data_IF_599060794109
#
_entry.id   IF_599060794109
#
_cell.length_a   1.000
_cell.length_b   1.000
_cell.length_c   1.000
_cell.angle_alpha   90.00
_cell.angle_beta   90.00
_cell.angle_gamma   90.00
#
_symmetry.space_group_name_H-M   'P 1'
#
loop_
_entity.id
_entity.type
_entity.pdbx_description
1 polymer ?
#
# COMPACT_ATOMS: atom_id res chain seq x y z
N UNK A 1 4.52 15.57 -13.57
CA UNK A 1 3.73 14.74 -14.43
C UNK A 1 3.25 13.80 -12.90
N UNK A 2 2.01 13.63 -12.54
CA UNK A 2 1.96 12.93 -11.04
C UNK A 2 1.44 11.46 -11.99
N UNK A 3 2.05 10.68 -11.81
CA UNK A 3 1.91 9.82 -12.25
C UNK A 3 1.04 8.68 -11.06
N UNK A 4 0.03 8.41 -11.18
CA UNK A 4 -1.41 7.54 -10.37
C UNK A 4 -0.76 6.01 -10.85
N UNK A 5 -0.74 4.65 -9.91
CA UNK A 5 -0.95 3.53 -10.13
C UNK A 5 -2.43 3.05 -10.11
N UNK A 6 -3.20 1.97 -10.81
CA UNK A 6 -4.27 1.08 -10.13
C UNK A 6 -3.40 -0.30 -9.29
N UNK A 7 -3.70 -0.42 -8.30
CA UNK A 7 -3.26 -1.55 -7.35
C UNK A 7 -4.21 -2.24 -6.75
N UNK A 8 -4.38 -3.38 -7.05
CA UNK A 8 -5.23 -4.45 -5.92
C UNK A 8 -4.63 -4.74 -4.59
N UNK A 9 -5.69 -4.31 -3.72
CA UNK A 9 -5.67 -4.20 -2.02
C UNK A 9 -5.79 -5.49 -1.69
N UNK A 10 -5.48 -6.19 -0.81
CA UNK A 10 -5.80 -7.20 -0.40
C UNK A 10 -6.01 -7.00 1.13
N UNK A 11 -7.12 -6.96 1.41
CA UNK A 11 -7.86 -6.88 2.72
C UNK A 11 -7.81 -8.47 3.41
N UNK A 12 -8.38 -8.50 4.86
CA UNK A 12 -8.83 -10.07 5.40
C UNK A 12 -9.92 -10.54 4.95
N UNK A 13 -10.72 -9.73 4.21
CA UNK A 13 -12.30 -10.13 4.29
C UNK A 13 -12.42 -10.14 2.28
N UNK A 14 -11.72 -8.92 1.87
CA UNK A 14 -12.03 -9.12 0.18
C UNK A 14 -10.77 -8.66 0.05
N UNK A 15 -10.76 -8.71 -1.46
CA UNK A 15 -9.28 -7.57 -2.21
C UNK A 15 -10.27 -6.51 -3.06
N UNK A 16 -9.72 -5.45 -2.75
CA UNK A 16 -9.97 -4.39 -3.57
C UNK A 16 -9.20 -3.21 -4.53
N UNK A 17 -9.98 -2.83 -5.68
CA UNK A 17 -9.07 -2.36 -6.77
C UNK A 17 -8.68 -0.36 -6.19
N UNK A 18 -7.87 -0.31 -6.00
CA UNK A 18 -7.34 1.48 -5.77
C UNK A 18 -6.73 1.79 -6.49
N UNK A 19 -7.06 3.26 -6.48
CA UNK A 19 -5.70 4.24 -7.68
C UNK A 19 -4.89 5.05 -6.56
N UNK A 20 -3.78 4.91 -6.93
CA UNK A 20 -2.85 5.83 -5.71
C UNK A 20 -2.20 6.63 -6.63
N UNK A 21 -1.44 7.19 -5.61
CA UNK A 21 -0.33 8.63 -6.41
C UNK A 21 0.95 7.37 -6.07
N UNK A 22 1.75 7.69 -7.30
CA UNK A 22 3.01 7.03 -7.00
C UNK A 22 4.18 7.51 -6.33
N UNK A 23 4.19 9.15 -6.03
CA UNK A 23 4.82 9.35 -5.45
C UNK A 23 4.27 10.04 -3.81
N UNK A 24 4.12 8.86 -3.03
CA UNK A 24 3.73 8.97 -2.01
C UNK A 24 4.34 7.85 -1.10
N UNK A 25 4.70 8.64 0.01
CA UNK A 25 5.66 7.43 1.24
C UNK A 25 4.17 6.89 2.04
N UNK A 26 5.02 5.47 2.12
CA UNK A 26 4.58 3.68 2.08
C UNK A 26 3.46 4.40 3.78
N UNK A 27 3.62 4.91 4.72
CA UNK A 27 2.88 5.33 5.81
C UNK A 27 1.82 6.12 5.62
N UNK A 28 1.99 6.86 4.98
CA UNK A 28 1.11 7.90 4.24
C UNK A 28 -0.15 7.01 3.79
N UNK A 29 0.46 6.39 2.81
CA UNK A 29 -0.48 5.64 2.02
C UNK A 29 -1.31 4.28 2.97
N UNK A 30 -0.76 3.71 3.73
CA UNK A 30 -1.19 2.85 5.01
C UNK A 30 -1.76 3.66 5.81
N UNK A 31 -2.27 5.17 6.09
CA UNK A 31 -3.05 5.09 6.92
C UNK A 31 -4.03 5.95 6.43
N UNK A 32 -4.12 6.14 5.20
CA UNK A 32 -5.38 6.90 4.14
C UNK A 32 -6.02 5.43 3.65
N UNK A 33 -5.53 4.07 3.15
CA UNK A 33 -6.05 3.12 3.39
C UNK A 33 -6.86 2.70 5.02
N UNK A 34 -6.26 2.95 6.68
CA UNK A 34 -6.65 2.56 6.98
C UNK A 34 -8.10 3.60 7.36
N UNK A 35 -7.93 4.89 6.97
CA UNK A 35 -8.97 6.01 7.62
C UNK A 35 -9.78 5.51 6.31
N UNK A 36 -9.70 4.62 5.33
CA UNK A 36 -11.20 4.35 4.40
C UNK A 36 -11.72 2.76 4.74
N UNK A 37 -10.85 2.27 4.89
CA UNK A 37 -10.99 0.39 5.18
C UNK A 37 -11.15 -0.23 6.37
N UNK A 38 -10.41 0.53 7.67
CA UNK A 38 -10.52 -0.18 8.76
C UNK A 38 -10.81 1.02 9.49
N UNK A 39 -11.26 1.66 9.47
CA UNK A 39 -11.83 2.78 10.53
C UNK A 39 -11.02 2.97 11.99
N UNK A 40 -10.05 3.29 12.21
CA UNK A 40 -9.56 3.69 13.31
C UNK A 40 -8.34 2.63 14.24
N UNK A 41 -8.32 2.07 13.01
CA UNK A 41 -7.03 0.91 13.67
C UNK A 41 -5.39 1.55 13.56
N UNK A 42 -5.08 1.51 14.64
CA UNK A 42 -3.76 1.68 14.84
C UNK A 42 -2.79 1.04 15.03
N UNK A 43 -2.34 1.17 13.94
CA UNK A 43 -1.08 -0.45 13.55
C UNK A 43 0.18 0.11 14.69
N UNK A 44 1.07 -0.71 15.54
CA UNK A 44 2.26 -0.01 15.39
C UNK A 44 3.75 -0.14 15.05
N UNK A 45 3.74 -1.13 13.93
CA UNK A 45 4.59 -1.04 13.23
C UNK A 45 3.98 -1.87 12.07
N UNK A 46 4.05 -1.72 11.02
CA UNK A 46 4.09 -2.15 9.21
C UNK A 46 4.76 -2.14 8.40
N UNK A 47 4.66 -3.07 7.56
CA UNK A 47 5.25 -3.08 6.40
C UNK A 47 4.18 -3.07 5.21
N UNK A 48 4.37 -2.68 3.92
CA UNK A 48 4.01 -3.09 1.97
C UNK A 48 4.50 -4.16 1.75
N UNK A 49 3.63 -4.80 1.47
CA UNK A 49 3.93 -6.46 1.18
C UNK A 49 3.59 -6.11 -0.83
N UNK A 50 4.23 -6.10 -1.40
CA UNK A 50 4.09 -6.13 -3.04
C UNK A 50 3.99 -7.74 -3.50
N UNK A 51 2.94 -8.70 -3.16
CA UNK A 51 2.59 -9.83 -3.27
C UNK A 51 3.11 -10.29 -4.72
N UNK A 52 2.94 -9.99 -5.69
CA UNK A 52 3.43 -10.52 -6.72
C UNK A 52 4.96 -10.44 -7.23
N UNK A 53 5.66 -9.53 -6.36
CA UNK A 53 6.98 -9.05 -6.68
C UNK A 53 8.35 -9.25 -5.44
N UNK A 54 7.05 -10.20 -4.40
CA UNK A 54 8.06 -10.51 -3.65
C UNK A 54 9.02 -8.89 -2.69
N UNK A 55 8.22 -8.07 -2.79
CA UNK A 55 8.70 -6.65 -2.69
C UNK A 55 8.41 -6.89 -0.68
N UNK A 56 9.04 -5.76 0.13
CA UNK A 56 8.71 -5.03 1.64
C UNK A 56 9.50 -4.29 1.28
N UNK A 57 8.45 -3.46 1.35
CA UNK A 57 8.74 -1.72 1.83
C UNK A 57 8.18 -0.97 3.43
N UNK A 58 9.18 -0.36 3.99
CA UNK A 58 8.74 -0.17 5.51
C UNK A 58 8.17 0.79 5.50
N UNK A 59 7.76 1.63 6.53
CA UNK A 59 7.20 3.05 6.43
C UNK A 59 7.78 4.43 5.79
N UNK A 60 8.97 3.92 6.24
CA UNK A 60 9.52 5.36 5.50
C UNK A 60 9.78 5.62 3.85
N UNK A 61 9.42 4.41 3.08
CA UNK A 61 10.40 4.34 1.47
C UNK A 61 9.24 4.92 1.10
N UNK A 62 9.63 5.96 -0.54
CA UNK A 62 8.30 6.11 -1.26
C UNK A 62 8.32 4.97 -2.19
N UNK A 63 7.03 4.63 -2.55
CA UNK A 63 6.44 3.58 -3.64
C UNK A 63 7.26 4.22 -5.01
N UNK A 64 7.44 5.61 -5.06
CA UNK A 64 8.75 5.79 -6.48
C UNK A 64 9.66 5.51 -6.85
N UNK A 65 10.09 4.80 -5.29
CA UNK A 65 11.57 4.48 -5.40
C UNK A 65 11.72 2.93 -5.74
N UNK A 66 10.65 2.40 -6.06
CA UNK A 66 10.77 0.92 -6.16
C UNK A 66 9.39 0.54 -7.11
N UNK A 67 9.89 -0.60 -8.32
CA UNK A 67 9.15 -0.90 -9.72
C UNK A 67 7.80 -1.03 -9.34
N UNK A 68 6.97 -0.42 -8.82
CA UNK A 68 5.59 -0.33 -8.51
C UNK A 68 4.57 -0.09 -10.17
N UNK A 69 4.05 -1.17 -10.30
CA UNK A 69 3.18 -0.77 -11.53
C UNK A 69 1.59 -1.21 -11.08
N UNK A 70 0.89 -0.62 -12.42
CA UNK A 70 -0.87 -1.13 -12.64
C UNK A 70 -1.15 -2.66 -12.50
N UNK A 71 -1.58 -3.20 -11.54
CA UNK A 71 -1.81 -4.15 -11.32
C UNK A 71 -1.05 -4.73 -10.51
N UNK A 72 -0.06 -4.40 -9.97
CA UNK A 72 0.13 -5.00 -8.59
C UNK A 72 -0.97 -5.42 -7.17
N UNK A 73 -0.50 -6.65 -6.94
CA UNK A 73 -1.21 -6.99 -5.75
C UNK A 73 -0.46 -6.92 -4.10
N UNK A 74 -1.40 -5.57 -3.37
CA UNK A 74 -0.45 -5.56 -2.21
C UNK A 74 -1.35 -5.96 -0.95
N UNK A 75 -0.07 -5.74 0.46
CA UNK A 75 -0.87 -6.39 1.19
C UNK A 75 -0.36 -5.46 2.34
N UNK A 76 -0.62 -5.26 3.71
CA UNK A 76 -0.23 -4.56 4.50
C UNK A 76 0.00 -4.96 5.91
N UNK A 77 1.24 -5.82 6.06
CA UNK A 77 2.00 -6.54 6.96
C UNK A 77 2.14 -5.79 8.43
N UNK A 78 1.71 -6.12 9.71
CA UNK A 78 1.76 -5.70 10.97
C UNK A 78 2.63 -6.70 11.46
N UNK A 79 3.55 -6.51 12.29
CA UNK A 79 5.08 -6.76 12.71
C UNK A 79 5.25 -6.93 14.11
#
# INVERSE_FOLDING_TARGET
MEQHINITLRLRERDVDIRIPLRIEVRRLIREIDTIFNSGRRRKKYQLRIVNKGLLLDEGKYLSDYPMTTGDLVEIEEI
#
